data_IF_729094903149
#
_entry.id   IF_729094903149
#
_cell.length_a   1.000
_cell.length_b   1.000
_cell.length_c   1.000
_cell.angle_alpha   90.00
_cell.angle_beta   90.00
_cell.angle_gamma   90.00
#
_symmetry.space_group_name_H-M   'P 1'
#
loop_
_entity.id
_entity.type
_entity.pdbx_description
1 polymer ?
#
# COMPACT_ATOMS: atom_id res chain seq x y z
N UNK A 1 22.84 -9.19 12.83
CA UNK A 1 24.17 -8.68 12.48
C UNK A 1 23.99 -6.97 12.80
N UNK A 2 24.44 -6.18 13.46
CA UNK A 2 24.66 -4.88 14.02
C UNK A 2 25.60 -4.56 12.83
N UNK A 3 25.10 -3.49 12.13
CA UNK A 3 26.08 -2.48 11.36
C UNK A 3 26.01 -1.02 11.62
N UNK A 4 26.77 -0.14 12.09
CA UNK A 4 27.15 1.16 12.19
C UNK A 4 27.27 2.08 11.59
N UNK A 5 26.27 3.20 11.49
CA UNK A 5 25.94 4.13 10.61
C UNK A 5 26.08 5.57 11.36
N UNK A 6 26.75 6.33 11.78
CA UNK A 6 26.40 7.41 12.12
C UNK A 6 26.44 7.61 14.03
N UNK A 7 27.16 6.63 14.14
CA UNK A 7 27.14 6.30 15.43
C UNK A 7 26.08 5.49 15.87
N UNK A 8 25.23 4.96 15.51
CA UNK A 8 23.61 4.64 15.78
C UNK A 8 23.98 2.85 14.87
N UNK A 9 24.22 1.64 15.81
CA UNK A 9 23.88 0.87 15.76
C UNK A 9 22.94 0.09 15.05
N UNK A 10 22.17 -0.14 14.12
CA UNK A 10 21.10 -0.56 12.89
C UNK A 10 21.34 -1.55 13.06
N UNK A 11 19.96 -2.72 12.78
CA UNK A 11 19.74 -4.38 12.65
C UNK A 11 20.08 -4.08 11.26
N UNK A 12 20.85 -5.11 11.08
CA UNK A 12 20.79 -5.60 9.36
C UNK A 12 20.39 -6.79 9.33
N UNK A 13 18.95 -6.68 8.60
CA UNK A 13 18.15 -7.77 8.33
C UNK A 13 18.92 -8.86 7.16
N UNK A 14 18.74 -9.95 7.65
CA UNK A 14 18.78 -11.12 6.79
C UNK A 14 18.27 -11.37 5.64
N UNK A 15 18.56 -12.29 4.89
CA UNK A 15 17.50 -12.95 3.70
C UNK A 15 16.79 -13.71 4.31
N UNK A 16 16.73 -14.11 5.88
CA UNK A 16 15.78 -14.87 6.54
C UNK A 16 15.06 -13.81 7.08
N UNK A 17 14.84 -12.82 7.36
CA UNK A 17 14.64 -11.98 8.01
C UNK A 17 13.15 -11.29 6.90
N UNK A 18 14.38 -10.83 5.52
CA UNK A 18 13.31 -10.73 4.45
C UNK A 18 12.15 -11.32 4.05
N UNK A 19 12.33 -13.18 3.97
CA UNK A 19 11.78 -14.05 3.92
C UNK A 19 9.93 -13.98 4.79
N UNK A 20 10.78 -13.69 6.42
CA UNK A 20 9.86 -13.54 7.41
C UNK A 20 8.75 -11.89 7.05
N UNK A 21 9.45 -11.31 6.93
CA UNK A 21 9.13 -9.90 6.18
C UNK A 21 7.91 -10.15 5.14
N UNK A 22 8.51 -10.77 4.30
CA UNK A 22 7.66 -11.30 2.81
C UNK A 22 6.33 -12.25 3.21
N UNK A 23 6.26 -13.10 4.04
CA UNK A 23 5.30 -13.77 4.65
C UNK A 23 4.32 -13.23 5.75
N UNK A 24 4.90 -12.45 6.36
CA UNK A 24 3.99 -11.54 7.08
C UNK A 24 3.55 -10.13 6.72
N UNK A 25 4.33 -9.64 5.59
CA UNK A 25 3.43 -8.84 4.26
C UNK A 25 2.42 -9.60 3.91
N UNK A 26 2.19 -10.44 3.13
CA UNK A 26 1.66 -11.54 2.20
C UNK A 26 0.02 -12.07 3.25
N UNK A 27 0.40 -12.03 4.59
CA UNK A 27 -0.83 -12.40 5.73
C UNK A 27 -1.51 -11.04 5.73
N UNK A 28 -0.89 -9.89 5.77
CA UNK A 28 -1.21 -8.54 5.78
C UNK A 28 -2.46 -8.43 4.53
N UNK A 29 -1.75 -8.45 3.57
CA UNK A 29 -2.35 -8.56 2.41
C UNK A 29 -3.82 -8.84 2.40
N UNK A 30 -3.97 -10.47 3.12
CA UNK A 30 -5.05 -11.13 2.83
C UNK A 30 -6.17 -10.36 3.16
N UNK A 31 -5.40 -9.81 5.23
CA UNK A 31 -6.77 -9.41 5.78
C UNK A 31 -7.16 -7.62 5.31
N UNK A 32 -6.10 -7.29 4.44
CA UNK A 32 -6.22 -5.48 4.15
C UNK A 32 -7.12 -5.95 3.03
N UNK A 33 -7.08 -6.49 1.94
CA UNK A 33 -7.18 -6.71 0.86
C UNK A 33 -8.71 -7.54 0.63
N UNK A 34 -9.48 -7.79 1.79
CA UNK A 34 -10.63 -8.58 2.04
C UNK A 34 -11.23 -7.13 2.41
N UNK A 35 -10.86 -6.10 3.66
CA UNK A 35 -11.73 -4.78 4.01
C UNK A 35 -12.46 -4.19 2.45
N UNK A 36 -13.51 -3.59 2.56
CA UNK A 36 -14.18 -2.67 1.91
C UNK A 36 -13.26 -1.37 1.86
N UNK A 37 -13.39 -0.43 0.83
CA UNK A 37 -12.62 0.76 0.37
C UNK A 37 -13.17 1.20 1.51
N UNK A 38 -14.42 1.29 2.02
CA UNK A 38 -14.49 2.55 3.38
C UNK A 38 -14.14 1.84 4.64
N UNK A 39 -14.45 0.03 4.73
CA UNK A 39 -13.42 0.04 6.38
C UNK A 39 -11.61 0.45 5.98
N UNK A 40 -11.39 0.38 4.78
CA UNK A 40 -9.99 1.07 4.88
C UNK A 40 -9.98 2.64 5.23
N UNK A 41 -10.60 3.36 4.23
CA UNK A 41 -10.88 4.93 4.84
C UNK A 41 -11.62 4.76 6.08
N UNK A 42 -11.88 4.62 6.43
CA UNK A 42 -11.89 4.57 7.98
C UNK A 42 -11.12 4.49 9.36
N UNK A 43 -10.09 3.65 8.60
CA UNK A 43 -8.82 3.31 9.35
C UNK A 43 -7.83 4.29 9.27
N UNK A 44 -8.06 4.99 8.05
CA UNK A 44 -7.15 5.83 7.35
C UNK A 44 -7.61 7.44 8.01
N UNK A 45 -8.84 7.36 7.81
CA UNK A 45 -9.31 8.48 9.14
C UNK A 45 -8.73 8.89 10.55
N UNK A 46 -9.06 7.92 11.17
CA UNK A 46 -8.18 7.30 12.22
C UNK A 46 -7.12 7.62 12.44
N UNK A 47 -5.90 7.29 11.23
CA UNK A 47 -4.59 7.53 11.06
C UNK A 47 -4.27 8.86 11.07
N UNK A 48 -5.21 9.34 10.07
CA UNK A 48 -4.91 11.18 10.05
C UNK A 48 -5.43 11.75 11.67
N UNK A 49 -6.16 11.14 12.45
CA UNK A 49 -6.77 11.76 13.96
C UNK A 49 -5.52 11.61 14.77
N UNK A 50 -4.91 10.44 15.11
CA UNK A 50 -3.71 9.99 15.52
C UNK A 50 -2.40 11.05 15.59
N UNK A 51 -2.46 11.19 13.89
CA UNK A 51 -1.13 11.75 13.47
C UNK A 51 -1.00 13.43 14.11
N UNK A 52 -2.44 13.88 13.78
CA UNK A 52 -3.12 15.34 14.61
C UNK A 52 -2.89 15.27 15.73
N UNK A 53 -3.30 14.31 16.88
CA UNK A 53 -2.90 14.26 18.05
C UNK A 53 -1.97 14.34 18.68
N UNK A 54 -0.36 13.74 18.08
CA UNK A 54 0.74 13.54 17.78
C UNK A 54 1.73 14.91 17.48
N UNK A 55 0.81 15.94 16.76
CA UNK A 55 1.41 17.22 16.51
C UNK A 55 2.27 17.09 15.20
N UNK A 56 1.20 15.80 14.50
CA UNK A 56 2.57 15.18 13.19
C UNK A 56 1.30 16.02 11.75
N UNK A 57 0.89 17.31 12.09
CA UNK A 57 -0.20 17.95 11.75
C UNK A 57 -0.32 17.63 9.88
N UNK A 58 1.25 17.90 9.49
CA UNK A 58 1.63 17.77 8.22
C UNK A 58 1.48 16.52 7.23
N UNK A 59 1.82 15.07 7.92
CA UNK A 59 1.18 13.93 7.80
C UNK A 59 -0.06 13.56 7.62
N UNK A 60 -0.57 14.06 8.48
CA UNK A 60 -2.58 13.78 8.89
C UNK A 60 -3.17 14.58 7.48
N UNK A 61 -2.69 15.56 6.88
CA UNK A 61 -3.10 16.41 5.49
C UNK A 61 -2.78 15.90 4.64
N UNK A 62 -1.58 15.21 4.69
CA UNK A 62 -1.21 14.53 3.45
C UNK A 62 -1.78 13.54 3.06
N UNK A 63 -2.55 12.18 4.47
CA UNK A 63 -3.25 11.27 4.23
C UNK A 63 -4.80 11.33 4.29
N UNK A 64 -5.28 12.71 4.41
CA UNK A 64 -6.66 13.63 4.69
C UNK A 64 -6.61 13.78 2.97
N UNK A 65 -5.68 14.29 2.19
CA UNK A 65 -5.59 14.95 0.80
C UNK A 65 -5.82 13.50 0.32
N UNK A 66 -4.85 12.70 0.14
CA UNK A 66 -4.92 11.48 -0.48
C UNK A 66 -6.09 10.20 -0.67
N UNK A 67 -6.50 10.11 0.56
CA UNK A 67 -8.23 9.80 0.72
C UNK A 67 -9.05 9.85 -0.32
N UNK A 68 -9.00 11.00 -0.79
CA UNK A 68 -9.79 11.01 -2.40
C UNK A 68 -9.18 10.60 -3.19
N UNK A 69 -8.03 9.89 -3.36
CA UNK A 69 -8.02 9.18 -4.54
C UNK A 69 -9.11 8.07 -4.98
N UNK A 70 -10.04 7.33 -4.13
CA UNK A 70 -10.61 6.49 -4.83
C UNK A 70 -11.75 6.87 -5.99
N UNK A 71 -12.10 8.25 -5.49
CA UNK A 71 -13.19 9.41 -6.00
C UNK A 71 -12.29 9.55 -7.36
N UNK A 72 -11.26 9.60 -8.00
CA UNK A 72 -10.72 10.37 -9.15
C UNK A 72 -10.47 8.81 -9.87
N UNK A 73 -10.49 7.53 -9.42
CA UNK A 73 -9.95 6.53 -10.04
C UNK A 73 -10.72 5.33 -10.54
N UNK A 74 -11.62 4.93 -9.33
CA UNK A 74 -12.50 3.80 -9.44
C UNK A 74 -13.65 3.96 -10.33
N UNK A 75 -14.06 4.81 -10.16
CA UNK A 75 -15.02 5.28 -11.33
C UNK A 75 -15.16 5.02 -12.95
N UNK A 76 -13.60 5.67 -13.37
CA UNK A 76 -13.36 5.92 -14.63
C UNK A 76 -12.40 4.35 -15.13
N UNK A 77 -12.13 3.72 -14.15
CA UNK A 77 -11.63 2.11 -14.84
C UNK A 77 -12.59 0.86 -14.92
N UNK A 78 -13.54 1.09 -14.12
CA UNK A 78 -14.45 -0.26 -14.31
C UNK A 78 -15.53 -0.12 -15.32
N UNK A 79 -15.30 -1.17 -16.14
CA UNK A 79 -16.42 -1.31 -17.49
C UNK A 79 -17.17 -2.45 -17.20
N UNK A 80 -18.73 -2.42 -17.85
CA UNK A 80 -19.46 -3.69 -18.34
C UNK A 80 -19.37 -3.87 -19.79
N UNK A 81 -19.10 -5.07 -20.42
CA UNK A 81 -19.05 -5.25 -21.26
C UNK A 81 -20.24 -6.76 -21.75
N UNK A 82 -20.69 -6.50 -22.98
CA UNK A 82 -21.96 -7.87 -23.37
C UNK A 82 -20.97 -7.89 -24.04
N UNK A 83 -20.38 -9.55 -24.55
CA UNK A 83 -20.43 -9.83 -26.09
C UNK A 83 -21.57 -11.03 -26.50
N UNK A 84 -22.20 -10.38 -28.10
CA UNK A 84 -22.87 -11.42 -27.98
C UNK A 84 -22.82 -10.65 -30.01
N UNK A 85 -21.73 -11.92 -30.49
CA UNK A 85 -22.03 -11.82 -31.81
C UNK A 85 -22.91 -12.79 -32.49
N UNK A 86 -22.77 -14.30 -32.03
CA UNK A 86 -23.27 -14.99 -33.08
C UNK A 86 -23.53 -16.53 -31.69
N UNK A 87 -23.23 -16.43 -30.75
CA UNK A 87 -23.35 -17.67 -29.89
C UNK A 87 -24.71 -18.11 -29.30
N UNK A 88 -24.99 -18.65 -28.58
CA UNK A 88 -25.99 -18.97 -27.88
C UNK A 88 -26.07 -18.75 -27.15
N UNK A 89 -25.06 -18.64 -26.03
CA UNK A 89 -24.43 -17.99 -24.94
C UNK A 89 -24.23 -16.84 -24.42
N UNK A 90 -24.89 -15.77 -24.01
CA UNK A 90 -24.62 -14.65 -23.28
C UNK A 90 -23.56 -14.50 -22.47
N UNK A 91 -22.42 -14.06 -22.17
CA UNK A 91 -21.87 -13.55 -21.29
C UNK A 91 -21.93 -11.65 -20.54
N UNK A 92 -21.97 -11.95 -19.50
CA UNK A 92 -21.61 -10.50 -19.06
C UNK A 92 -20.21 -10.30 -18.72
N UNK A 93 -18.92 -9.42 -19.17
CA UNK A 93 -17.86 -9.26 -19.16
C UNK A 93 -17.78 -8.03 -17.63
N UNK A 94 -17.47 -8.34 -16.44
CA UNK A 94 -17.17 -7.10 -15.77
C UNK A 94 -15.83 -7.12 -15.63
N UNK A 95 -15.07 -6.03 -15.49
CA UNK A 95 -13.24 -5.66 -15.59
C UNK A 95 -13.88 -4.71 -14.37
N UNK A 96 -12.76 -5.19 -13.57
CA UNK A 96 -12.65 -4.34 -11.86
C UNK A 96 -11.16 -4.11 -11.77
N UNK A 97 -10.74 -4.01 -10.61
CA UNK A 97 -9.44 -3.37 -10.95
C UNK A 97 -9.67 -4.48 -9.17
N UNK A 98 -8.41 -4.90 -8.87
CA UNK A 98 -7.76 -5.19 -7.48
C UNK A 98 -6.92 -4.96 -7.12
N UNK A 99 -6.24 -4.87 -5.79
CA UNK A 99 -5.07 -4.90 -5.47
C UNK A 99 -3.92 -5.61 -6.06
N UNK A 100 -2.65 -4.91 -5.98
CA UNK A 100 -1.59 -5.91 -6.88
C UNK A 100 -1.12 -7.10 -5.72
N UNK A 101 -0.84 -6.82 -4.74
CA UNK A 101 -0.61 -7.40 -3.24
C UNK A 101 0.61 -6.95 -2.42
N UNK A 102 1.56 -7.49 -2.45
CA UNK A 102 2.76 -6.71 -1.46
C UNK A 102 3.18 -5.62 -2.62
N UNK A 103 3.58 -4.41 -1.91
CA UNK A 103 4.40 -3.20 -2.51
C UNK A 103 5.55 -3.47 -1.82
N UNK A 104 6.68 -3.27 -2.13
CA UNK A 104 8.11 -2.69 -2.03
C UNK A 104 8.69 -1.12 -1.92
N UNK A 105 8.61 -0.20 -1.26
CA UNK A 105 8.56 1.32 -1.40
C UNK A 105 10.12 1.32 -0.54
N UNK A 106 10.97 2.35 -1.14
CA UNK A 106 12.31 2.72 -0.02
C UNK A 106 11.86 3.55 0.56
N UNK A 107 12.52 3.93 1.70
CA UNK A 107 12.71 5.15 2.67
C UNK A 107 12.88 6.57 1.75
N UNK A 108 11.97 7.60 2.01
CA UNK A 108 12.32 8.74 1.40
C UNK A 108 11.97 9.56 2.57
N UNK A 109 12.33 10.88 2.43
CA UNK A 109 11.41 12.15 3.19
C UNK A 109 9.72 11.79 3.41
N UNK A 110 9.44 12.13 4.59
CA UNK A 110 8.22 11.87 5.62
C UNK A 110 7.41 12.20 5.26
N UNK A 111 7.17 12.75 4.39
CA UNK A 111 5.88 13.49 3.24
C UNK A 111 5.68 12.42 2.15
N UNK A 112 6.53 12.65 1.25
CA UNK A 112 6.49 11.56 0.33
C UNK A 112 6.50 9.87 0.92
N UNK A 113 7.07 9.43 1.66
CA UNK A 113 6.75 8.09 2.35
C UNK A 113 5.01 8.00 2.60
N UNK A 114 4.67 8.86 3.42
CA UNK A 114 3.23 8.84 4.09
C UNK A 114 2.47 8.62 2.93
N UNK A 115 2.89 9.88 1.57
CA UNK A 115 2.17 10.18 0.29
C UNK A 115 1.65 8.36 -0.22
N UNK A 116 2.79 7.88 -0.04
CA UNK A 116 3.01 6.34 -0.44
C UNK A 116 2.30 5.41 -0.17
N UNK A 117 2.28 5.44 1.24
CA UNK A 117 2.30 4.35 2.07
C UNK A 117 0.72 4.45 1.71
N UNK A 118 0.13 6.00 1.69
CA UNK A 118 -1.54 6.41 1.98
C UNK A 118 -1.99 5.92 0.74
N UNK A 119 -1.66 5.90 -0.63
CA UNK A 119 -2.23 5.47 -1.52
C UNK A 119 -2.07 3.90 -1.66
N UNK A 120 -0.76 2.97 -1.59
CA UNK A 120 -1.24 1.50 -1.31
C UNK A 120 -1.96 0.81 -0.30
N UNK A 121 -2.14 1.96 1.13
CA UNK A 121 -3.38 1.45 2.23
C UNK A 121 -4.68 1.47 1.15
N UNK A 122 -4.80 2.55 0.70
CA UNK A 122 -6.55 2.85 0.09
C UNK A 122 -6.80 1.58 -1.07
N UNK A 123 -5.79 1.82 -1.71
CA UNK A 123 -5.88 0.63 -3.00
C UNK A 123 -5.78 -1.06 -2.30
N UNK A 124 -5.32 -1.37 -1.18
CA UNK A 124 -5.99 -2.41 -0.23
C UNK A 124 -4.59 -3.30 -0.30
N UNK A 125 -3.59 -2.68 -0.68
CA UNK A 125 -2.06 -3.66 -0.86
C UNK A 125 -1.36 -3.32 0.69
N UNK A 126 -0.54 -4.78 1.12
CA UNK A 126 -0.09 -4.66 1.89
C UNK A 126 1.97 -3.95 1.58
N UNK A 127 2.94 -3.61 2.42
CA UNK A 127 3.54 -2.53 1.89
C UNK A 127 4.70 -2.87 3.14
N UNK A 128 6.29 -3.38 2.58
CA UNK A 128 7.11 -3.44 2.82
C UNK A 128 8.38 -1.98 2.45
N UNK A 129 8.81 -1.53 3.76
CA UNK A 129 9.30 -0.26 3.85
C UNK A 129 10.90 -0.98 3.52
N UNK A 130 11.34 -0.74 3.00
CA UNK A 130 12.81 -0.54 3.15
C UNK A 130 13.57 0.60 3.99
N UNK A 131 14.14 0.50 5.11
CA UNK A 131 14.53 1.65 5.65
C UNK A 131 15.85 2.03 4.72
N UNK A 132 16.02 3.29 5.28
CA UNK A 132 17.15 4.04 5.00
C UNK A 132 17.61 4.63 5.85
N UNK A 133 19.29 4.00 6.15
CA UNK A 133 19.69 4.13 7.32
C UNK A 133 20.01 5.77 8.02
N UNK A 134 19.75 6.41 6.83
CA UNK A 134 20.77 7.80 7.03
C UNK A 134 18.81 9.01 7.55
N UNK A 135 17.70 7.99 7.38
CA UNK A 135 17.10 8.86 7.74
C UNK A 135 16.13 7.86 8.74
N UNK A 136 15.54 6.81 9.10
CA UNK A 136 14.85 5.77 9.82
C UNK A 136 13.69 6.25 10.19
N UNK A 137 13.01 6.87 8.80
CA UNK A 137 11.44 7.81 8.93
C UNK A 137 10.26 6.91 9.53
N UNK A 138 9.99 5.86 9.38
CA UNK A 138 8.96 5.19 9.94
C UNK A 138 9.42 4.45 10.94
N UNK A 139 10.26 4.56 11.88
CA UNK A 139 10.44 3.48 13.08
C UNK A 139 9.84 4.54 13.83
N UNK A 140 9.67 5.52 14.07
CA UNK A 140 8.69 6.06 15.20
C UNK A 140 7.26 6.25 15.33
N UNK A 141 6.86 6.02 13.92
CA UNK A 141 5.64 5.76 13.70
C UNK A 141 5.00 4.52 13.78
N UNK A 142 5.56 3.28 14.58
CA UNK A 142 4.67 1.95 14.47
C UNK A 142 3.85 1.36 15.17
N UNK A 143 3.98 2.69 16.58
CA UNK A 143 2.87 3.07 17.51
C UNK A 143 1.72 3.61 17.68
N UNK A 144 1.79 4.64 16.31
CA UNK A 144 0.90 5.42 15.23
C UNK A 144 0.02 4.93 14.55
N UNK A 145 0.48 3.45 13.72
CA UNK A 145 -0.33 2.79 12.83
C UNK A 145 -0.79 1.30 13.70
N UNK A 146 0.04 1.28 15.11
CA UNK A 146 -1.19 -0.02 15.35
C UNK A 146 -2.31 0.67 16.14
N UNK A 147 -1.89 1.92 16.74
CA UNK A 147 -3.40 3.14 17.61
C UNK A 147 -4.50 3.38 16.00
N UNK A 148 -3.96 3.64 15.34
CA UNK A 148 -4.70 4.20 13.99
C UNK A 148 -5.73 2.57 13.49
N UNK A 149 -5.16 1.11 14.55
CA UNK A 149 -5.62 -0.50 13.72
C UNK A 149 -5.51 -0.76 13.04
N UNK A 150 -4.32 -0.23 12.20
CA UNK A 150 -3.74 -0.83 11.18
C UNK A 150 -3.31 -2.43 11.26
N UNK A 151 -3.80 -3.37 10.82
CA UNK A 151 -3.53 -5.09 11.09
C UNK A 151 -1.99 -5.21 10.95
N UNK A 152 -1.24 -5.82 12.10
CA UNK A 152 -0.40 -6.37 11.73
C UNK A 152 0.25 -7.25 10.29
N UNK A 153 1.33 -6.86 10.03
CA UNK A 153 1.41 -7.00 8.48
C UNK A 153 1.25 -6.28 7.09
N UNK A 154 0.77 -5.50 7.69
CA UNK A 154 0.23 -4.48 6.43
C UNK A 154 0.87 -3.65 6.27
N UNK A 155 1.71 -3.11 7.53
CA UNK A 155 3.08 -2.65 6.78
C UNK A 155 4.03 -2.83 8.04
N UNK A 156 5.11 -3.54 7.20
CA UNK A 156 5.95 -3.97 7.45
C UNK A 156 7.69 -2.92 7.23
N UNK A 157 8.57 -2.55 8.34
CA UNK A 157 9.69 -2.60 8.30
C UNK A 157 10.67 -3.01 7.84
N UNK A 158 12.14 -3.07 7.09
CA UNK A 158 13.02 -3.62 6.88
C UNK A 158 14.61 -2.67 6.59
N UNK A 159 15.10 -2.73 7.57
CA UNK A 159 16.63 -2.16 7.41
C UNK A 159 17.64 -3.29 6.81
N UNK A 160 18.34 -2.83 5.98
CA UNK A 160 19.29 -3.68 5.18
C UNK A 160 20.13 -3.09 4.03
N UNK A 161 21.81 -3.17 4.00
CA UNK A 161 21.94 -2.22 3.18
C UNK A 161 22.79 -4.00 2.14
N UNK A 162 22.21 -4.63 2.20
CA UNK A 162 22.32 -5.90 1.08
C UNK A 162 21.39 -5.79 -0.49
N UNK A 163 19.99 -4.92 0.01
CA UNK A 163 19.13 -4.94 -0.43
C UNK A 163 19.41 -4.16 -2.10
N UNK A 164 20.43 -4.13 -2.71
CA UNK A 164 20.77 -3.13 -3.52
C UNK A 164 20.19 -3.92 -5.11
N UNK A 165 19.16 -4.77 -5.00
CA UNK A 165 18.65 -5.47 -6.12
C UNK A 165 16.93 -5.22 -6.27
N UNK A 166 16.22 -4.54 -5.28
CA UNK A 166 15.24 -4.82 -4.86
C UNK A 166 14.46 -3.73 -5.86
N UNK A 167 13.41 -4.34 -6.28
CA UNK A 167 12.68 -3.10 -7.37
C UNK A 167 11.57 -2.63 -6.67
N UNK A 168 11.99 -0.85 -6.44
CA UNK A 168 10.87 -0.81 -5.60
C UNK A 168 9.54 -0.44 -6.76
N UNK A 169 8.70 0.23 -6.13
CA UNK A 169 7.55 0.79 -6.89
C UNK A 169 7.82 2.09 -6.87
N UNK A 170 8.25 2.93 -7.86
CA UNK A 170 8.73 4.72 -7.47
C UNK A 170 6.50 5.36 -8.47
N UNK A 171 5.97 5.79 -6.99
CA UNK A 171 4.72 6.15 -7.28
C UNK A 171 5.16 7.65 -7.10
N UNK A 172 6.07 8.82 -6.82
CA UNK A 172 5.97 9.96 -6.07
C UNK A 172 5.70 10.90 -7.28
N UNK A 173 5.94 10.72 -8.79
CA UNK A 173 6.11 11.46 -9.96
C UNK A 173 4.66 11.42 -10.45
N UNK A 174 4.08 10.26 -10.15
CA UNK A 174 3.14 9.90 -10.84
C UNK A 174 1.36 10.56 -10.38
N UNK A 175 0.75 10.92 -11.69
CA UNK A 175 -0.91 11.16 -11.52
C UNK A 175 -1.90 10.69 -10.64
N UNK A 176 -2.70 10.91 -10.11
CA UNK A 176 -3.65 10.10 -9.61
C UNK A 176 -4.13 8.75 -10.17
N UNK A 177 -3.92 9.17 -11.40
CA UNK A 177 -4.60 7.73 -12.11
C UNK A 177 -3.63 6.47 -12.27
N UNK A 178 -2.34 7.11 -12.52
CA UNK A 178 -1.12 6.23 -12.68
C UNK A 178 -0.67 5.44 -11.81
N UNK A 179 -0.83 6.13 -10.71
CA UNK A 179 -0.58 5.58 -9.33
C UNK A 179 -1.67 4.54 -9.08
N UNK A 180 -3.15 4.47 -9.33
CA UNK A 180 -4.54 3.38 -9.31
C UNK A 180 -4.05 2.62 -10.30
N UNK A 181 -3.46 2.79 -11.06
CA UNK A 181 -2.99 1.89 -12.30
C UNK A 181 -1.78 0.62 -11.32
N UNK A 182 -0.57 1.55 -11.44
CA UNK A 182 0.64 0.77 -10.79
C UNK A 182 0.21 -0.06 -9.50
N UNK A 183 -0.53 0.07 -8.92
CA UNK A 183 -1.30 -0.33 -7.79
C UNK A 183 -2.21 -1.35 -7.51
N UNK A 184 -2.71 -1.46 -8.84
CA UNK A 184 -3.99 -2.23 -8.27
C UNK A 184 -3.90 -3.77 -10.37
N UNK A 185 -4.31 -3.96 -10.77
CA UNK A 185 -4.46 -5.29 -11.56
C UNK A 185 -5.79 -5.29 -12.32
N UNK A 186 -5.73 -5.55 -13.44
CA UNK A 186 -7.22 -6.18 -14.00
C UNK A 186 -7.76 -7.49 -13.54
N UNK A 187 -8.86 -7.23 -13.14
CA UNK A 187 -9.72 -8.60 -12.95
C UNK A 187 -11.29 -8.93 -14.02
N UNK A 188 -11.02 -10.14 -14.78
CA UNK A 188 -12.23 -9.93 -16.11
C UNK A 188 -13.12 -11.08 -14.50
N UNK A 189 -14.74 -10.44 -14.38
CA UNK A 189 -15.54 -11.61 -13.43
C UNK A 189 -16.23 -11.44 -15.09
N UNK A 190 -16.54 -12.99 -15.16
CA UNK A 190 -17.67 -13.47 -16.26
C UNK A 190 -18.45 -14.49 -15.79
N UNK A 191 -19.60 -13.51 -16.15
CA UNK A 191 -21.16 -14.29 -15.85
C UNK A 191 -21.61 -15.04 -17.17
N UNK A 192 -21.88 -16.17 -16.92
CA UNK A 192 -22.76 -16.89 -17.88
C UNK A 192 -24.28 -16.39 -17.31
N UNK A 193 -25.23 -16.17 -18.82
CA UNK A 193 -26.13 -15.68 -19.12
C UNK A 193 -27.15 -16.95 -19.51
N UNK A 194 -27.79 -17.28 -18.45
CA UNK A 194 -28.68 -18.42 -19.13
C UNK A 194 -30.36 -17.71 -19.82
#
# INVERSE_FOLDING_TARGET
MYWEHNDVLLANATSEDFKRCMDSAKEGYKIWSAKSINSRMHVLSKLASVLQCKNESLLADIVSKWMKLPYFCINRLTGHEIESVEAPERFEITKVRIPKGVIILEEKDKVTLFRELTQCLITGNSIIVICDPDLCTLAPYCDIFLTATIPPGVINLLSSNILEDVKYDNLAELKPEEVYVQLTINKHIVLCLK
#
